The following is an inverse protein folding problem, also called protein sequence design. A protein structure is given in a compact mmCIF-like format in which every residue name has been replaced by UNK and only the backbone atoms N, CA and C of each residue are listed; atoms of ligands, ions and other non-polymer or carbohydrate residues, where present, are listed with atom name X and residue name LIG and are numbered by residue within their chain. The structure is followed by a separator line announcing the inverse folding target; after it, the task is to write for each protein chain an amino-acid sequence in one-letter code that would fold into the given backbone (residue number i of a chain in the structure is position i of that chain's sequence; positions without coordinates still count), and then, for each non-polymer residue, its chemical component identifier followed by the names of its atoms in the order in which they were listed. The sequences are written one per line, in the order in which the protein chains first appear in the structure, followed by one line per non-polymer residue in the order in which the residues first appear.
data_IF_410042838997
#
_entry.id   IF_410042838997
#
_cell.length_a   1.000
_cell.length_b   1.000
_cell.length_c   1.000
_cell.angle_alpha   90.00
_cell.angle_beta   90.00
_cell.angle_gamma   90.00
#
_symmetry.space_group_name_H-M   'P 1'
#
loop_
_entity.id
_entity.type
_entity.pdbx_description
1 polymer ?
#
# COMPACT_ATOMS: atom_id res chain seq x y z
N UNK A 1 3.77 17.43 -13.13
CA UNK A 1 4.84 18.08 -12.82
C UNK A 1 4.93 16.82 -11.96
N UNK A 2 6.60 16.06 -11.43
CA UNK A 2 6.57 14.89 -11.24
C UNK A 2 6.47 15.48 -9.74
N UNK A 3 5.60 13.99 -8.47
CA UNK A 3 5.89 14.06 -7.16
C UNK A 3 6.94 13.15 -7.39
N UNK A 4 8.41 13.65 -7.32
CA UNK A 4 9.69 12.61 -6.71
C UNK A 4 9.69 12.09 -5.68
N UNK A 5 9.90 11.23 -5.08
CA UNK A 5 9.97 10.16 -3.97
C UNK A 5 11.32 10.70 -3.74
N UNK A 6 11.38 11.57 -2.14
CA UNK A 6 12.17 11.90 -1.64
C UNK A 6 13.83 10.99 -1.29
N UNK A 7 14.84 11.49 -1.69
CA UNK A 7 16.23 10.59 -0.65
C UNK A 7 15.40 9.98 0.47
N UNK A 8 14.26 10.47 1.19
CA UNK A 8 13.88 9.30 2.69
C UNK A 8 13.63 7.97 1.84
N UNK A 9 12.99 8.12 0.78
CA UNK A 9 11.69 7.64 0.56
C UNK A 9 13.14 5.80 -0.22
N UNK A 10 14.06 6.74 -0.61
CA UNK A 10 15.04 5.67 -1.25
C UNK A 10 15.89 4.77 -0.23
N UNK A 11 16.31 6.23 0.68
CA UNK A 11 16.71 5.20 2.35
C UNK A 11 16.14 3.94 2.57
N UNK A 12 14.56 4.87 3.10
CA UNK A 12 13.51 3.55 3.56
C UNK A 12 13.43 2.66 2.95
N UNK A 13 12.97 2.36 1.83
CA UNK A 13 13.06 1.42 0.86
C UNK A 13 14.58 0.37 0.69
N UNK A 14 15.38 1.44 1.06
CA UNK A 14 17.17 0.47 1.51
C UNK A 14 17.51 0.05 2.45
N UNK A 15 16.55 0.38 3.93
CA UNK A 15 16.92 -0.10 5.21
C UNK A 15 15.79 -1.24 5.21
N UNK A 16 14.20 -1.16 4.90
CA UNK A 16 13.39 -1.62 4.22
C UNK A 16 13.34 -2.97 3.52
N UNK A 17 14.72 -3.70 3.01
CA UNK A 17 14.84 -4.62 2.21
C UNK A 17 13.77 -6.01 2.69
N UNK A 18 13.12 -5.95 3.69
CA UNK A 18 12.09 -7.07 3.57
C UNK A 18 10.89 -6.67 3.15
N UNK A 19 10.45 -5.62 2.82
CA UNK A 19 9.03 -5.54 2.23
C UNK A 19 9.53 -4.66 1.01
N UNK A 20 10.58 -4.86 0.56
CA UNK A 20 10.53 -4.63 -1.25
C UNK A 20 9.88 -5.77 -2.24
N UNK A 21 10.25 -6.63 -1.84
CA UNK A 21 10.20 -7.98 -2.84
C UNK A 21 8.38 -7.91 -2.92
N UNK A 22 7.93 -7.54 -1.65
CA UNK A 22 6.41 -7.54 -1.28
C UNK A 22 5.86 -6.59 -2.30
N UNK A 23 6.21 -5.66 -2.55
CA UNK A 23 6.05 -4.16 -2.89
C UNK A 23 5.94 -4.43 -4.05
N UNK A 24 7.29 -5.36 -5.13
CA UNK A 24 7.33 -5.67 -6.68
C UNK A 24 6.70 -6.79 -7.08
N UNK A 25 6.11 -7.99 -6.01
CA UNK A 25 5.29 -8.94 -6.36
C UNK A 25 3.88 -8.01 -6.64
N UNK A 26 3.15 -7.11 -5.77
CA UNK A 26 1.98 -6.29 -5.64
C UNK A 26 2.08 -5.98 -6.70
N UNK A 27 2.98 -5.12 -7.40
CA UNK A 27 2.69 -4.56 -8.60
C UNK A 27 2.70 -5.20 -9.72
N UNK A 28 4.05 -6.37 -9.60
CA UNK A 28 3.39 -7.84 -10.58
C UNK A 28 1.94 -8.27 -11.04
N UNK A 29 1.31 -8.48 -9.63
CA UNK A 29 0.31 -8.95 -9.87
C UNK A 29 -0.71 -7.90 -10.41
N UNK A 30 -0.61 -6.24 -10.11
CA UNK A 30 -1.80 -5.48 -10.86
C UNK A 30 -1.08 -5.36 -12.21
N UNK A 31 -0.20 -5.50 -12.63
CA UNK A 31 0.13 -5.45 -14.34
C UNK A 31 -0.42 -6.96 -14.83
N UNK A 32 -0.35 -7.98 -14.78
CA UNK A 32 -0.96 -8.86 -14.95
C UNK A 32 -2.53 -8.69 -14.52
N UNK A 33 -3.32 -8.48 -14.05
CA UNK A 33 -4.30 -7.80 -13.92
C UNK A 33 -4.98 -7.18 -15.28
N UNK A 34 -3.87 -6.39 -14.84
CA UNK A 34 -4.30 -5.35 -16.05
C UNK A 34 -4.44 -5.73 -17.38
N UNK A 35 -2.84 -6.24 -17.57
CA UNK A 35 -3.60 -7.33 -18.93
C UNK A 35 -4.08 -8.20 -18.86
N UNK A 36 -5.05 -9.04 -17.87
CA UNK A 36 -5.97 -9.87 -18.35
C UNK A 36 -7.18 -8.63 -18.08
N UNK A 37 -7.48 -7.33 -17.57
CA UNK A 37 -8.56 -6.52 -17.93
C UNK A 37 -8.39 -6.25 -20.03
N UNK A 38 -7.11 -6.18 -20.52
CA UNK A 38 -6.98 -5.70 -22.18
C UNK A 38 -7.06 -6.58 -22.79
N UNK A 39 -7.00 -8.27 -22.74
CA UNK A 39 -6.58 -9.13 -23.26
C UNK A 39 -7.60 -10.60 -23.24
N UNK A 40 -8.15 -10.50 -21.95
CA UNK A 40 -9.03 -11.68 -21.22
C UNK A 40 -8.09 -13.17 -21.60
N UNK A 41 -6.99 -12.93 -21.36
CA UNK A 41 -6.13 -14.17 -21.13
C UNK A 41 -6.28 -14.33 -19.86
N UNK A 42 -6.85 -15.62 -19.40
CA UNK A 42 -6.30 -16.21 -17.91
C UNK A 42 -5.57 -16.80 -17.43
N UNK A 43 -4.48 -16.98 -18.49
CA UNK A 43 -3.19 -17.32 -17.49
C UNK A 43 -2.50 -15.93 -16.92
N UNK A 44 -2.75 -14.67 -17.16
CA UNK A 44 -2.38 -13.79 -16.41
C UNK A 44 -3.23 -13.54 -15.22
N UNK A 45 -4.57 -13.86 -15.09
CA UNK A 45 -4.98 -14.07 -13.71
C UNK A 45 -4.64 -15.18 -12.85
N UNK A 46 -4.26 -16.38 -13.91
CA UNK A 46 -3.75 -17.57 -12.84
C UNK A 46 -2.36 -16.96 -12.24
N UNK A 47 -1.37 -16.64 -13.20
CA UNK A 47 0.01 -16.29 -12.69
C UNK A 47 -0.12 -15.01 -11.45
N UNK A 48 -1.27 -14.26 -11.64
CA UNK A 48 -1.18 -13.27 -10.32
C UNK A 48 -1.82 -13.70 -9.20
N UNK A 49 -2.46 -14.70 -9.47
CA UNK A 49 -3.41 -15.84 -8.07
C UNK A 49 -2.27 -16.37 -7.46
N UNK A 50 -0.78 -16.97 -8.00
CA UNK A 50 -0.13 -17.81 -7.60
C UNK A 50 0.37 -16.73 -6.62
N UNK A 51 1.00 -15.78 -7.80
CA UNK A 51 2.32 -14.42 -7.13
C UNK A 51 1.77 -13.94 -5.73
N UNK A 52 0.43 -13.65 -5.56
CA UNK A 52 -0.58 -12.91 -4.39
C UNK A 52 -0.68 -14.22 -3.60
N UNK A 53 -0.80 -15.27 -3.58
CA UNK A 53 -0.68 -16.31 -2.68
C UNK A 53 0.26 -16.33 -2.04
N UNK A 54 1.68 -16.06 -2.66
CA UNK A 54 2.93 -16.45 -1.96
C UNK A 54 3.06 -15.20 -0.92
N UNK A 55 2.97 -13.78 -1.82
CA UNK A 55 3.28 -12.71 -1.77
C UNK A 55 2.04 -12.46 -0.12
N UNK A 56 0.99 -12.82 0.06
CA UNK A 56 0.50 -12.62 1.16
C UNK A 56 0.91 -13.68 2.36
N UNK A 57 1.45 -14.78 1.75
CA UNK A 57 2.20 -16.12 2.74
C UNK A 57 3.20 -15.63 3.55
N UNK A 58 3.77 -14.71 3.08
CA UNK A 58 5.51 -13.89 2.91
C UNK A 58 5.25 -12.59 3.89
N UNK A 59 4.28 -12.16 3.47
CA UNK A 59 3.55 -10.79 4.16
C UNK A 59 2.52 -9.63 4.22
N UNK A 60 1.57 -10.05 5.71
CA UNK A 60 0.51 -9.37 5.77
C UNK A 60 -0.36 -8.24 5.31
N UNK A 61 0.63 -7.32 4.86
CA UNK A 61 0.78 -5.86 4.23
C UNK A 61 -0.15 -6.40 2.87
N UNK A 62 0.24 -7.37 1.96
CA UNK A 62 -0.59 -7.73 0.83
C UNK A 62 -2.17 -7.51 0.94
N UNK A 63 -2.59 -7.74 2.52
CA UNK A 63 -3.73 -7.67 2.50
C UNK A 63 -4.69 -6.26 1.97
N UNK A 64 -3.84 -5.39 2.34
CA UNK A 64 -4.39 -4.19 2.62
C UNK A 64 -3.68 -2.91 1.36
N UNK A 65 -2.76 -3.99 0.92
CA UNK A 65 -1.97 -3.15 -0.48
C UNK A 65 -2.01 -3.92 -1.67
N UNK A 66 -3.08 -5.56 -1.71
CA UNK A 66 -3.49 -5.77 -3.05
C UNK A 66 -4.93 -6.64 -2.51
N UNK A 67 -5.50 -7.44 -1.61
CA UNK A 67 -6.54 -7.98 -1.17
C UNK A 67 -7.36 -7.27 -1.24
N UNK A 68 -7.73 -6.26 -0.49
CA UNK A 68 -8.82 -5.45 0.09
C UNK A 68 -9.08 -4.41 -1.29
N UNK A 69 -7.56 -3.95 -1.78
CA UNK A 69 -8.67 -2.79 -2.78
C UNK A 69 -8.97 -3.37 -4.24
N UNK A 70 -8.23 -4.48 -4.65
CA UNK A 70 -8.60 -4.99 -5.69
C UNK A 70 -10.36 -5.92 -5.24
N UNK A 71 -10.67 -6.23 -4.28
CA UNK A 71 -11.79 -6.96 -3.91
C UNK A 71 -12.90 -5.50 -3.91
N UNK A 72 -12.43 -4.40 -2.96
CA UNK A 72 -13.48 -3.36 -3.40
C UNK A 72 -13.46 -2.82 -4.64
N UNK A 73 -12.00 -2.68 -5.60
CA UNK A 73 -12.33 -2.24 -7.30
C UNK A 73 -13.42 -3.01 -7.72
N UNK A 74 -13.58 -4.42 -7.35
CA UNK A 74 -14.21 -5.59 -8.36
C UNK A 74 -16.18 -4.91 -7.78
N UNK A 75 -16.29 -4.33 -7.10
CA UNK A 75 -17.74 -3.37 -6.37
C UNK A 75 -17.97 -2.52 -7.48
N UNK A 76 -16.58 -1.53 -7.25
CA UNK A 76 -17.30 0.26 -7.37
C UNK A 76 -16.62 0.40 -8.91
N UNK A 77 -15.65 -0.54 -9.50
CA UNK A 77 -15.13 0.35 -10.83
C UNK A 77 -15.46 0.22 -11.90
N UNK A 78 -15.34 0.71 -12.85
CA UNK A 78 -16.13 0.24 -14.84
C UNK A 78 -15.62 -0.12 -15.54
N UNK A 79 -15.38 -1.61 -14.19
CA UNK A 79 -15.31 -2.93 -15.72
C UNK A 79 -15.98 -3.85 -15.63
N UNK A 80 -16.51 -4.25 -16.41
CA UNK A 80 -17.54 -5.07 -17.22
C UNK A 80 -17.83 -6.17 -15.92
N UNK A 81 -19.00 -6.99 -15.46
CA UNK A 81 -20.10 -7.04 -14.77
C UNK A 81 -18.91 -8.98 -14.42
N UNK A 82 -19.01 -9.19 -15.66
CA UNK A 82 -18.27 -10.64 -16.01
C UNK A 82 -16.82 -10.86 -15.68
N UNK A 83 -16.06 -9.87 -16.04
CA UNK A 83 -14.70 -9.41 -15.59
C UNK A 83 -14.61 -9.33 -14.11
N UNK A 84 -15.31 -8.22 -13.70
CA UNK A 84 -15.22 -8.06 -11.78
C UNK A 84 -15.35 -9.24 -10.97
N UNK A 85 -16.45 -10.06 -11.91
CA UNK A 85 -16.56 -11.77 -11.17
C UNK A 85 -15.44 -12.17 -11.08
N UNK A 86 -14.85 -12.39 -12.49
CA UNK A 86 -13.77 -13.82 -12.60
C UNK A 86 -12.54 -13.12 -11.78
N UNK A 87 -11.89 -11.82 -11.97
CA UNK A 87 -11.25 -10.97 -11.27
C UNK A 87 -11.27 -11.56 -9.58
N UNK A 88 -12.62 -11.34 -9.12
CA UNK A 88 -12.95 -11.42 -7.69
C UNK A 88 -12.67 -12.88 -7.38
N UNK A 89 -13.48 -13.98 -8.05
CA UNK A 89 -12.98 -15.37 -7.96
C UNK A 89 -11.98 -15.68 -8.01
N UNK A 90 -10.83 -14.76 -9.09
CA UNK A 90 -9.33 -15.34 -8.67
C UNK A 90 -8.40 -14.94 -7.22
N UNK A 91 -9.05 -13.76 -7.10
CA UNK A 91 -8.97 -13.17 -5.59
C UNK A 91 -8.92 -14.35 -4.67
N UNK A 92 -10.31 -14.78 -4.45
CA UNK A 92 -10.75 -16.08 -3.67
C UNK A 92 -10.09 -17.27 -3.79
N UNK A 93 -9.31 -17.75 -4.79
CA UNK A 93 -8.85 -18.45 -4.95
C UNK A 93 -7.02 -18.72 -4.86
N UNK A 94 -6.60 -17.50 -4.57
CA UNK A 94 -5.43 -17.03 -4.50
C UNK A 94 -5.16 -17.17 -2.72
N UNK A 95 -6.68 -16.40 -2.06
CA UNK A 95 -6.38 -16.35 -0.65
C UNK A 95 -6.71 -17.94 -0.15
N UNK A 96 -7.26 -18.50 -1.09
CA UNK A 96 -7.11 -19.96 -0.66
C UNK A 96 -5.70 -20.55 -0.81
N UNK A 97 -5.54 -20.70 -1.56
CA UNK A 97 -4.12 -21.45 -1.99
C UNK A 97 -3.53 -20.92 -0.87
N UNK A 98 -3.30 -19.44 -0.49
CA UNK A 98 -2.74 -19.16 0.78
C UNK A 98 -2.96 -19.96 1.93
N UNK A 99 -3.65 -19.98 2.13
CA UNK A 99 -4.20 -20.87 3.29
C UNK A 99 -4.26 -22.52 3.38
N UNK A 100 -4.10 -22.90 1.92
CA UNK A 100 -3.58 -24.70 1.79
C UNK A 100 -2.18 -24.60 2.47
N UNK A 101 -0.96 -23.33 1.49
CA UNK A 101 0.34 -23.40 1.78
C UNK A 101 0.32 -23.31 3.35
N UNK A 102 -0.33 -22.17 4.11
CA UNK A 102 -0.31 -22.07 5.27
C UNK A 102 -0.40 -23.48 6.54
N UNK A 103 -1.54 -24.05 6.18
CA UNK A 103 -1.94 -25.34 6.68
C UNK A 103 -1.17 -26.77 6.85
N UNK A 104 -0.05 -26.48 5.26
CA UNK A 104 1.13 -27.31 5.18
C UNK A 104 2.31 -27.04 5.81
N UNK A 105 2.71 -25.79 5.92
CA UNK A 105 3.84 -25.12 6.74
C UNK A 105 3.49 -25.14 8.17
N UNK A 106 2.38 -24.66 8.64
CA UNK A 106 2.43 -24.58 10.34
C UNK A 106 2.35 -25.91 10.96
N UNK A 107 3.22 -26.62 10.46
CA UNK A 107 3.90 -28.07 11.48
C UNK A 107 5.26 -27.09 12.26
N UNK A 108 5.74 -27.93 13.27
CA UNK A 108 6.16 -27.92 14.39
C UNK A 108 7.61 -27.82 13.54
N UNK A 109 7.98 -28.52 13.15
CA UNK A 109 9.07 -28.83 11.91
C UNK A 109 9.78 -28.05 11.10
N UNK A 110 8.79 -27.33 10.28
CA UNK A 110 9.03 -26.49 9.26
C UNK A 110 9.44 -24.63 9.30
N UNK A 111 8.54 -24.11 9.98
CA UNK A 111 9.33 -22.78 10.32
C UNK A 111 8.43 -22.17 11.55
N UNK A 112 8.67 -22.49 12.71
CA UNK A 112 8.34 -21.56 14.18
C UNK A 112 8.93 -20.37 14.05
N UNK A 113 8.11 -18.84 13.42
CA UNK A 113 8.07 -17.67 13.53
C UNK A 113 7.97 -16.75 15.20
N UNK A 114 9.32 -16.94 15.62
CA UNK A 114 8.37 -16.24 17.11
C UNK A 114 8.12 -14.93 17.18
N UNK A 115 7.59 -14.12 17.63
CA UNK A 115 6.96 -12.91 18.42
C UNK A 115 6.46 -11.88 16.90
N UNK A 116 5.89 -12.66 16.03
CA UNK A 116 4.74 -11.84 15.21
C UNK A 116 3.29 -12.11 15.49
N UNK A 117 3.05 -11.11 16.94
CA UNK A 117 1.81 -11.04 17.10
C UNK A 117 0.84 -10.24 15.76
N UNK A 118 -0.29 -10.73 15.25
CA UNK A 118 -1.25 -10.19 14.68
C UNK A 118 -1.36 -8.72 15.08
N UNK A 119 -1.40 -7.90 13.61
CA UNK A 119 -1.80 -6.33 14.27
C UNK A 119 -3.17 -6.46 15.18
N UNK A 120 -2.94 -5.26 15.96
CA UNK A 120 -3.78 -4.96 16.94
C UNK A 120 -4.40 -3.67 16.98
N UNK A 121 -6.03 -3.15 17.11
CA UNK A 121 -6.16 -1.99 17.18
C UNK A 121 -5.48 -1.10 17.69
N UNK A 122 -4.65 0.30 18.00
CA UNK A 122 -3.73 1.28 18.84
C UNK A 122 -4.72 1.34 19.91
N UNK A 123 -4.13 1.40 21.53
CA UNK A 123 -4.73 1.98 22.56
C UNK A 123 -4.91 3.38 22.25
N UNK A 124 -6.02 3.86 23.30
CA UNK A 124 -6.53 5.35 23.18
C UNK A 124 -5.39 5.93 23.71
N UNK A 125 -4.62 5.80 24.86
CA UNK A 125 -3.21 6.53 24.91
C UNK A 125 -2.32 6.77 23.60
N UNK A 126 -2.46 6.36 22.90
CA UNK A 126 -1.59 6.05 21.79
C UNK A 126 -1.98 6.70 20.09
N UNK A 127 -3.40 6.90 20.30
CA UNK A 127 -3.39 7.23 19.16
C UNK A 127 -3.03 8.79 18.75
N UNK A 128 -2.99 9.80 19.72
CA UNK A 128 -2.32 10.94 19.20
C UNK A 128 -0.81 10.84 19.07
N UNK A 129 -0.21 9.79 19.82
CA UNK A 129 1.59 9.09 19.10
C UNK A 129 1.58 9.09 17.74
N UNK A 130 0.47 8.03 17.45
CA UNK A 130 0.13 7.39 16.05
C UNK A 130 0.06 8.57 14.89
N UNK A 131 -0.32 10.06 14.86
CA UNK A 131 -1.62 10.73 14.00
C UNK A 131 -0.10 11.63 14.18
N UNK A 132 0.26 11.92 15.44
CA UNK A 132 1.75 12.57 15.31
C UNK A 132 3.12 12.18 14.15
N UNK A 133 3.08 10.87 14.69
CA UNK A 133 4.48 10.41 14.25
C UNK A 133 3.88 9.67 12.17
N UNK A 134 2.28 10.14 11.92
CA UNK A 134 2.50 9.66 10.70
C UNK A 134 2.31 10.99 9.78
N UNK A 135 2.12 11.89 10.60
CA UNK A 135 2.07 13.71 9.85
C UNK A 135 3.86 13.67 9.55
N UNK A 136 4.52 13.51 10.54
CA UNK A 136 5.95 13.61 10.40
C UNK A 136 6.27 12.42 9.57
N UNK A 137 5.98 11.20 9.18
CA UNK A 137 6.20 10.05 8.43
C UNK A 137 6.08 11.04 6.87
N UNK A 138 5.28 11.69 6.80
CA UNK A 138 4.95 12.24 5.47
C UNK A 138 5.45 13.59 5.51
N UNK A 139 6.11 14.00 5.91
CA UNK A 139 7.08 15.22 6.01
C UNK A 139 8.43 14.71 5.71
N UNK A 140 8.55 13.60 6.07
CA UNK A 140 10.40 12.61 5.99
C UNK A 140 9.72 12.32 4.55
N UNK A 141 9.28 11.60 4.07
CA UNK A 141 8.79 10.84 2.71
C UNK A 141 8.79 11.92 1.64
N UNK A 142 8.25 12.97 1.65
CA UNK A 142 7.93 14.11 0.56
C UNK A 142 9.28 15.28 1.07
N UNK A 143 10.55 15.16 2.02
CA UNK A 143 11.47 15.79 2.05
C UNK A 143 11.17 17.34 2.47
N UNK A 144 9.40 17.09 3.13
CA UNK A 144 8.97 18.62 3.57
C UNK A 144 8.45 19.25 4.53
N UNK A 145 9.68 18.42 5.71
CA UNK A 145 10.11 19.18 7.08
C UNK A 145 10.72 20.64 6.61
N UNK A 146 9.74 21.54 7.38
CA UNK A 146 9.95 22.66 7.33
C UNK A 146 10.08 23.05 8.92
N UNK A 147 9.74 22.70 9.92
CA UNK A 147 9.96 22.66 11.07
C UNK A 147 11.50 23.23 11.66
N UNK A 148 11.56 23.93 12.64
CA UNK A 148 12.84 24.33 12.88
C UNK A 148 13.86 25.45 11.94
N UNK A 149 13.63 25.37 10.83
CA UNK A 149 14.11 25.91 9.52
C UNK A 149 14.20 27.45 9.77
N UNK A 150 15.04 28.17 9.47
CA UNK A 150 14.73 29.53 9.03
C UNK A 150 13.42 30.00 7.80
N UNK A 151 12.88 30.63 8.34
CA UNK A 151 11.66 30.86 6.76
C UNK A 151 12.50 31.25 5.79
N UNK A 152 13.10 32.44 5.90
CA UNK A 152 13.77 33.26 5.01
C UNK A 152 14.68 32.57 4.07
N UNK A 153 15.15 31.22 4.75
CA UNK A 153 16.38 31.05 4.18
C UNK A 153 16.08 30.04 2.67
N UNK A 154 17.01 29.64 2.17
CA UNK A 154 16.65 28.67 0.92
C UNK A 154 16.12 27.42 1.57
N UNK A 155 16.93 26.78 2.86
CA UNK A 155 16.08 25.63 2.99
C UNK A 155 15.18 25.57 3.57
N UNK A 156 14.44 26.40 4.09
CA UNK A 156 12.98 26.65 4.69
C UNK A 156 11.90 26.82 3.83
N UNK A 157 12.20 27.72 2.60
CA UNK A 157 11.52 27.81 1.30
C UNK A 157 11.62 26.79 0.85
N UNK A 158 12.24 26.32 0.11
CA UNK A 158 12.56 24.40 -0.37
C UNK A 158 11.66 23.68 -0.05
N UNK A 159 11.88 24.03 1.77
CA UNK A 159 11.02 22.60 2.54
C UNK A 159 9.46 23.06 2.38
N UNK A 160 9.20 24.02 2.48
CA UNK A 160 7.79 24.44 2.30
C UNK A 160 7.54 24.76 1.37
N UNK A 161 7.83 24.76 -0.21
CA UNK A 161 7.53 24.21 -1.10
C UNK A 161 6.86 22.93 -1.79
N UNK A 162 8.60 21.87 -0.98
CA UNK A 162 7.88 20.43 -0.92
C UNK A 162 6.38 19.92 -0.47
N UNK A 163 6.14 21.10 1.20
CA UNK A 163 4.90 20.85 1.71
C UNK A 163 3.62 21.04 0.99
N UNK A 164 3.70 22.10 0.09
CA UNK A 164 2.93 22.72 -0.61
C UNK A 164 2.50 21.16 -1.55
N UNK A 165 3.61 21.14 -2.34
CA UNK A 165 3.82 19.72 -3.36
C UNK A 165 2.44 18.36 -2.46
N UNK A 166 2.95 18.23 -1.24
CA UNK A 166 2.11 17.34 -0.41
C UNK A 166 1.02 17.21 -0.26
N UNK A 167 0.54 18.55 0.01
CA UNK A 167 -0.90 18.95 0.09
C UNK A 167 -1.00 18.87 -0.85
N UNK A 168 -0.99 19.04 -2.35
CA UNK A 168 -1.69 19.22 -3.75
C UNK A 168 -1.86 17.76 -4.13
N UNK A 169 -0.85 16.64 -3.52
CA UNK A 169 -0.95 15.43 -3.89
C UNK A 169 -2.11 15.01 -3.61
N UNK A 170 -2.18 15.27 -2.06
CA UNK A 170 -3.22 14.35 -1.03
C UNK A 170 -4.96 15.51 -1.56
N UNK A 171 -4.57 16.61 -2.09
CA UNK A 171 -6.06 17.25 -2.77
C UNK A 171 -6.31 16.69 -4.09
N UNK A 172 -5.52 16.07 -4.35
CA UNK A 172 -5.59 15.27 -5.84
C UNK A 172 -6.35 13.88 -6.08
N UNK A 173 -5.39 12.81 -5.01
CA UNK A 173 -5.60 11.56 -4.56
C UNK A 173 -6.92 11.79 -3.66
N UNK A 174 -7.37 12.72 -2.91
CA UNK A 174 -8.95 12.41 -2.26
C UNK A 174 -9.86 13.03 -3.40
N UNK A 175 -9.44 14.01 -4.39
CA UNK A 175 -10.05 14.35 -5.77
C UNK A 175 -10.58 13.44 -6.41
N UNK A 176 -9.58 12.31 -6.80
CA UNK A 176 -9.73 11.57 -7.24
C UNK A 176 -11.09 10.35 -7.02
N UNK A 177 -11.01 10.39 -5.87
CA UNK A 177 -12.34 9.40 -5.43
C UNK A 177 -13.77 9.42 -5.68
N UNK A 178 -13.75 11.17 -5.71
CA UNK A 178 -15.33 11.45 -6.63
C UNK A 178 -15.45 10.77 -7.57
N UNK A 179 -14.48 10.31 -8.37
CA UNK A 179 -14.82 9.98 -9.72
C UNK A 179 -14.10 8.19 -9.84
N UNK A 180 -14.08 8.04 -9.02
CA UNK A 180 -13.18 6.08 -8.66
C UNK A 180 -14.39 5.38 -9.52
N UNK A 181 -15.41 5.70 -9.24
CA UNK A 181 -16.71 4.67 -10.40
C UNK A 181 -16.63 4.88 -12.20
N UNK A 182 -15.15 5.85 -12.57
CA UNK A 182 -15.15 6.26 -14.17
C UNK A 182 -14.01 5.39 -14.23
N UNK A 183 -13.05 5.29 -13.14
CA UNK A 183 -11.71 4.36 -13.52
C UNK A 183 -11.29 3.15 -13.44
N UNK A 184 -11.10 2.88 -14.47
CA UNK A 184 -9.84 1.26 -14.18
C UNK A 184 -10.58 0.16 -13.44
N UNK A 185 -10.57 -1.06 -13.48
CA UNK A 185 -10.45 -1.83 -12.19
C UNK A 185 -8.85 -1.71 -11.38
N UNK A 186 -7.80 -1.91 -11.88
CA UNK A 186 -6.61 -1.32 -11.42
C UNK A 186 -6.40 -0.20 -10.73
N UNK A 187 -6.93 0.89 -11.80
CA UNK A 187 -6.73 2.20 -11.23
C UNK A 187 -7.42 2.90 -9.66
N UNK A 188 -8.73 2.17 -9.76
CA UNK A 188 -9.50 2.16 -8.69
C UNK A 188 -8.63 1.36 -7.24
N UNK A 189 -8.12 0.27 -7.77
CA UNK A 189 -7.52 -0.31 -6.35
C UNK A 189 -6.24 -0.25 -6.23
N UNK A 190 -5.36 0.83 -7.32
CA UNK A 190 -4.03 1.81 -6.55
C UNK A 190 -4.54 2.71 -5.87
N UNK A 191 -5.88 3.68 -6.14
CA UNK A 191 -5.68 4.30 -5.97
C UNK A 191 -6.72 4.41 -4.26
N UNK A 192 -7.47 3.02 -3.45
CA UNK A 192 -7.89 2.54 -2.73
C UNK A 192 -6.50 2.10 -1.88
N UNK A 193 -5.47 1.51 -2.47
CA UNK A 193 -4.12 0.82 -1.33
C UNK A 193 -3.77 2.00 -1.31
N UNK A 194 -3.15 3.36 -2.14
CA UNK A 194 -2.93 4.64 -1.42
C UNK A 194 -3.04 4.87 -0.45
N UNK A 195 -4.49 4.99 -0.45
CA UNK A 195 -5.09 5.32 0.57
C UNK A 195 -5.34 4.67 2.24
N UNK A 196 -5.83 3.21 1.59
CA UNK A 196 -6.15 2.41 3.00
C UNK A 196 -4.75 2.67 4.20
N UNK A 197 -3.67 2.75 3.26
CA UNK A 197 -2.88 2.40 4.36
C UNK A 197 -2.44 3.95 5.46
N UNK A 198 -3.10 5.36 5.35
CA UNK A 198 -3.26 5.80 6.28
C UNK A 198 -4.11 5.96 7.61
N UNK A 199 -5.41 5.49 7.48
CA UNK A 199 -6.00 4.73 8.71
C UNK A 199 -5.39 3.66 9.38
N UNK A 200 -5.32 3.05 8.42
CA UNK A 200 -4.34 1.22 9.03
C UNK A 200 -2.91 1.68 9.56
N UNK A 201 -2.33 2.78 9.10
CA UNK A 201 -1.06 3.00 10.19
C UNK A 201 -1.08 3.79 11.20
N UNK A 202 -2.60 4.97 11.07
CA UNK A 202 -2.86 5.83 12.37
C UNK A 202 -3.73 4.88 13.42
N UNK A 203 -4.38 3.64 13.16
CA UNK A 203 -5.55 2.54 14.22
C UNK A 203 -4.60 1.88 14.62
N UNK A 204 -3.19 1.13 13.92
CA UNK A 204 -2.78 0.32 14.51
C UNK A 204 -1.57 0.13 15.23
N UNK A 205 -1.75 -0.94 16.35
CA UNK A 205 -0.34 -1.30 16.91
C UNK A 205 0.74 -0.74 16.75
N UNK A 206 1.27 -0.68 15.41
CA UNK A 206 2.55 -1.18 14.15
C UNK A 206 3.35 0.39 14.88
N UNK A 207 2.77 1.44 15.16
CA UNK A 207 3.58 2.26 14.83
C UNK A 207 4.61 2.62 15.92
N UNK A 208 5.71 2.75 15.74
CA UNK A 208 6.74 2.70 17.24
C UNK A 208 7.50 3.47 17.23
N UNK A 209 8.37 4.21 15.93
CA UNK A 209 9.11 4.78 15.54
C UNK A 209 8.88 5.59 14.47
N UNK A 210 10.20 6.73 14.34
CA UNK A 210 10.18 7.00 12.55
C UNK A 210 10.93 5.87 11.57
N UNK A 211 10.95 4.77 11.89
CA UNK A 211 11.75 3.60 10.92
C UNK A 211 10.29 2.87 10.59
N UNK A 212 9.20 2.94 11.21
CA UNK A 212 7.55 2.38 11.16
C UNK A 212 7.13 3.35 9.74
N UNK A 213 7.51 4.54 9.62
CA UNK A 213 7.28 5.25 8.65
C UNK A 213 7.23 4.80 7.06
N UNK A 214 8.09 3.79 7.19
CA UNK A 214 8.15 2.93 5.91
C UNK A 214 6.95 2.61 4.90
N UNK A 215 5.93 2.16 5.98
CA UNK A 215 4.23 1.80 5.92
C UNK A 215 4.05 2.47 4.92
N UNK A 216 4.61 3.74 5.05
CA UNK A 216 3.68 4.93 4.46
C UNK A 216 4.39 5.01 3.13
N UNK A 217 5.10 3.98 2.55
CA UNK A 217 5.82 4.32 1.27
C UNK A 217 4.57 3.83 0.22
N UNK A 218 3.47 2.90 0.21
CA UNK A 218 2.90 2.90 -0.73
C UNK A 218 1.57 3.35 -0.77
N UNK A 219 1.55 4.83 0.23
CA UNK A 219 0.95 6.21 -0.07
C UNK A 219 1.13 6.76 -1.70
N UNK A 220 2.85 6.70 -1.48
CA UNK A 220 3.05 7.34 -2.83
C UNK A 220 3.48 6.52 -3.91
N UNK A 221 3.61 5.49 -3.96
CA UNK A 221 4.13 4.33 -5.05
C UNK A 221 2.26 4.02 -5.91
N UNK A 222 1.38 3.84 -5.19
CA UNK A 222 0.00 3.58 -5.72
C UNK A 222 -0.64 4.69 -6.36
N UNK A 223 -0.46 5.97 -5.05
CA UNK A 223 -0.81 7.49 -5.64
C UNK A 223 -0.77 8.33 -6.42
N UNK A 224 0.50 8.10 -6.74
CA UNK A 224 1.37 8.73 -8.16
C UNK A 224 1.24 8.21 -9.72
#
# INVERSE_FOLDING_TARGET
FLAFPGAAVSYMLSVAIIHVPTYTYIVVSYILIDFYCRRRNRLYLFLSSIIASLTIFSDDITIYLFFLPIALSCFIANENAKDKFVIFSSLVFSYFLFKLILHFTNSADFFYLPGVGSPTFVSYDKLTFNISLLFKGLLILFNADFFSKIISSPEGIFSSLKFTSLVIFFILLISSLIKIRKFSLVDAALLIAALIMIPAYALSDKPVDEGTTRYLIPVIIFGS
#
